data_IF_826716036439
#
_entry.id   IF_826716036439
#
_cell.length_a   1.000
_cell.length_b   1.000
_cell.length_c   1.000
_cell.angle_alpha   90.00
_cell.angle_beta   90.00
_cell.angle_gamma   90.00
#
_symmetry.space_group_name_H-M   'P 1'
#
loop_
_entity.id
_entity.type
_entity.pdbx_description
1 polymer ?
#
# COMPACT_ATOMS: atom_id res chain seq x y z
N UNK A 1 -22.42 -21.73 -23.52
CA UNK A 1 -23.14 -21.42 -22.48
C UNK A 1 -21.86 -21.37 -21.15
N UNK A 2 -21.38 -23.01 -20.79
CA UNK A 2 -20.22 -23.34 -19.65
C UNK A 2 -18.77 -22.66 -20.01
N UNK A 3 -18.05 -22.48 -21.05
CA UNK A 3 -17.05 -21.56 -21.46
C UNK A 3 -17.24 -20.30 -21.07
N UNK A 4 -18.59 -19.78 -21.26
CA UNK A 4 -18.84 -18.21 -20.53
C UNK A 4 -18.32 -18.31 -18.94
N UNK A 5 -19.42 -19.20 -18.50
CA UNK A 5 -19.44 -19.76 -17.18
C UNK A 5 -17.87 -19.50 -16.65
N UNK A 6 -17.01 -20.41 -17.27
CA UNK A 6 -15.63 -20.62 -17.02
C UNK A 6 -14.70 -19.27 -17.13
N UNK A 7 -15.28 -18.81 -17.92
CA UNK A 7 -14.19 -17.14 -18.28
C UNK A 7 -15.00 -16.25 -17.09
N UNK A 8 -15.85 -16.44 -16.70
CA UNK A 8 -16.13 -15.57 -15.61
C UNK A 8 -16.09 -15.83 -13.95
N UNK A 9 -15.98 -17.04 -13.81
CA UNK A 9 -15.17 -17.43 -12.68
C UNK A 9 -13.59 -17.39 -12.48
N UNK A 10 -13.36 -17.19 -14.19
CA UNK A 10 -11.81 -16.93 -14.34
C UNK A 10 -11.50 -15.55 -13.67
N UNK A 11 -12.23 -14.22 -14.05
CA UNK A 11 -11.92 -13.14 -13.63
C UNK A 11 -12.27 -12.82 -12.28
N UNK A 12 -13.74 -13.43 -11.89
CA UNK A 12 -13.79 -13.51 -10.58
C UNK A 12 -12.68 -14.10 -9.69
N UNK A 13 -12.26 -14.83 -9.80
CA UNK A 13 -10.82 -15.65 -8.64
C UNK A 13 -9.58 -14.29 -8.87
N UNK A 14 -9.03 -14.02 -10.35
CA UNK A 14 -8.30 -12.95 -10.83
C UNK A 14 -8.64 -11.36 -9.68
N UNK A 15 -10.09 -10.89 -9.73
CA UNK A 15 -10.49 -10.18 -8.82
C UNK A 15 -10.27 -10.01 -7.17
N UNK A 16 -10.70 -11.80 -6.88
CA UNK A 16 -10.36 -11.98 -4.90
C UNK A 16 -8.67 -12.12 -5.20
N UNK A 17 -7.80 -12.74 -5.87
CA UNK A 17 -6.63 -12.60 -5.55
C UNK A 17 -5.55 -11.19 -5.53
N UNK A 18 -5.92 -10.53 -6.50
CA UNK A 18 -5.40 -8.88 -6.51
C UNK A 18 -6.08 -8.30 -5.22
N UNK A 19 -7.51 -8.63 -4.66
CA UNK A 19 -7.77 -7.87 -3.52
C UNK A 19 -6.79 -8.28 -2.14
N UNK A 20 -6.43 -9.99 -2.41
CA UNK A 20 -5.95 -10.24 -1.01
C UNK A 20 -4.49 -9.91 -1.49
N UNK A 21 -3.67 -9.29 -2.39
CA UNK A 21 -2.48 -9.07 -2.48
C UNK A 21 -1.96 -7.96 -2.17
N UNK A 22 -3.57 -6.89 -2.13
CA UNK A 22 -3.33 -5.50 -1.48
C UNK A 22 -3.50 -5.43 -0.33
N UNK A 23 -4.20 -6.45 0.22
CA UNK A 23 -4.55 -6.31 1.53
C UNK A 23 -2.94 -7.03 2.51
N UNK A 24 -2.50 -8.27 1.74
CA UNK A 24 -1.44 -8.80 2.05
C UNK A 24 0.35 -7.83 2.20
N UNK A 25 0.11 -7.03 1.51
CA UNK A 25 0.91 -5.53 1.20
C UNK A 25 0.53 -4.55 1.84
N UNK A 26 0.04 -4.24 2.95
CA UNK A 26 0.12 -3.45 4.38
C UNK A 26 1.32 -3.86 5.70
N UNK A 27 2.34 -4.59 5.20
CA UNK A 27 3.66 -4.28 5.82
C UNK A 27 4.82 -3.70 5.50
N UNK A 28 5.53 -2.74 6.01
CA UNK A 28 6.92 -1.80 5.41
C UNK A 28 5.82 -0.73 3.79
N UNK A 29 7.35 -0.39 3.71
CA UNK A 29 6.77 0.58 2.43
C UNK A 29 6.99 0.11 1.09
N UNK A 30 5.32 -0.10 0.32
CA UNK A 30 5.99 -0.93 -0.81
C UNK A 30 6.16 0.01 -1.95
N UNK A 31 7.43 -0.72 -3.19
CA UNK A 31 7.96 -0.33 -3.97
C UNK A 31 7.52 -0.50 -5.41
N UNK A 32 6.40 -2.19 -5.09
CA UNK A 32 5.74 -1.87 -6.70
C UNK A 32 4.18 -2.19 -6.50
N UNK A 33 2.72 -2.27 -6.58
CA UNK A 33 1.67 -2.53 -7.05
C UNK A 33 1.59 -4.44 -7.59
N UNK A 34 0.46 -4.72 -7.13
CA UNK A 34 0.45 -6.55 -7.54
C UNK A 34 0.10 -6.35 -9.03
N UNK A 35 -0.72 -5.14 -9.46
CA UNK A 35 -0.79 -4.84 -11.31
C UNK A 35 0.77 -4.51 -12.06
N UNK A 36 2.25 -4.50 -11.48
CA UNK A 36 3.26 -4.16 -11.72
C UNK A 36 3.41 -2.96 -12.00
N UNK A 37 2.87 -1.77 -11.41
CA UNK A 37 3.03 -0.74 -11.72
C UNK A 37 3.53 -0.39 -10.50
N UNK A 38 4.37 1.03 -10.54
CA UNK A 38 5.29 1.56 -9.76
C UNK A 38 4.80 2.38 -8.51
N UNK A 39 5.09 2.38 -7.43
CA UNK A 39 4.97 3.09 -6.18
C UNK A 39 5.61 4.60 -5.93
N UNK A 40 4.48 5.59 -6.72
CA UNK A 40 4.87 7.06 -6.39
C UNK A 40 4.50 7.69 -4.90
N UNK A 41 5.60 8.44 -4.63
CA UNK A 41 4.59 9.55 -3.38
C UNK A 41 3.89 10.53 -4.15
N UNK A 42 2.57 10.91 -4.39
CA UNK A 42 1.44 11.57 -4.34
C UNK A 42 1.14 12.38 -3.01
N UNK A 43 0.76 13.53 -3.51
CA UNK A 43 0.31 14.38 -2.42
C UNK A 43 -1.36 14.47 -3.12
N UNK A 44 -2.49 14.67 -2.60
CA UNK A 44 -3.67 15.08 -2.67
C UNK A 44 -3.68 16.53 -2.88
N UNK A 45 -4.00 17.06 -4.23
CA UNK A 45 -3.37 18.37 -4.42
C UNK A 45 -4.96 18.86 -3.91
N UNK A 46 -6.37 18.39 -3.62
CA UNK A 46 -7.52 18.34 -3.42
C UNK A 46 -8.09 16.98 -2.71
N UNK A 47 -8.97 17.36 -1.57
CA UNK A 47 -9.69 16.44 -1.01
C UNK A 47 -10.72 15.52 -2.52
N UNK A 48 -9.95 14.55 -2.85
CA UNK A 48 -10.54 13.64 -3.90
C UNK A 48 -11.61 12.82 -3.91
N UNK A 49 -11.60 12.64 -2.58
CA UNK A 49 -13.08 12.18 -1.86
C UNK A 49 -13.67 13.37 -0.39
N UNK A 50 -15.05 13.88 -0.80
CA UNK A 50 -15.36 14.61 0.34
C UNK A 50 -15.94 14.05 1.54
N UNK A 51 -15.34 12.74 1.98
CA UNK A 51 -15.79 12.48 2.94
C UNK A 51 -14.62 10.90 3.48
N UNK A 52 -14.03 11.49 2.82
CA UNK A 52 -12.64 10.36 3.08
C UNK A 52 -12.07 11.26 3.82
N UNK A 53 -11.42 10.87 5.14
CA UNK A 53 -10.95 11.43 6.06
C UNK A 53 -9.33 11.57 5.81
N UNK A 54 -9.48 10.61 4.92
CA UNK A 54 -7.40 10.54 4.62
C UNK A 54 -7.41 12.07 3.24
N UNK A 55 -8.45 11.69 2.19
CA UNK A 55 -8.06 13.18 1.50
C UNK A 55 -8.41 14.36 1.61
N UNK A 56 -7.71 14.54 3.15
CA UNK A 56 -7.28 16.73 3.04
C UNK A 56 -6.22 16.84 1.77
N UNK A 57 -6.58 18.07 1.55
CA UNK A 57 -5.23 18.73 1.09
C UNK A 57 -3.88 18.70 1.96
N UNK A 58 -3.07 18.30 1.00
CA UNK A 58 -1.87 18.10 1.19
C UNK A 58 -1.14 16.43 2.14
N UNK A 59 -2.65 16.21 2.15
CA UNK A 59 -1.66 14.41 2.73
C UNK A 59 -0.99 13.93 1.61
N UNK A 60 -0.10 13.24 2.02
CA UNK A 60 0.98 12.20 1.26
C UNK A 60 0.41 10.90 1.02
N UNK A 61 0.97 10.20 0.32
CA UNK A 61 0.37 8.86 0.02
C UNK A 61 1.53 8.30 -1.29
N UNK A 62 1.60 7.03 -0.75
CA UNK A 62 2.02 5.74 -1.43
C UNK A 62 0.86 5.35 -2.35
N UNK A 63 1.38 6.04 -3.87
CA UNK A 63 0.28 5.85 -4.81
C UNK A 63 0.54 5.07 -5.93
N UNK A 64 -0.33 3.96 -6.60
CA UNK A 64 0.19 3.31 -7.64
C UNK A 64 0.34 4.20 -9.20
N UNK A 65 0.86 4.38 -10.13
CA UNK A 65 0.78 5.13 -11.15
C UNK A 65 -0.31 4.81 -12.07
N UNK A 66 -0.56 3.57 -11.90
CA UNK A 66 -1.86 3.41 -12.61
C UNK A 66 -3.40 2.89 -11.32
N UNK A 67 -3.34 3.53 -10.54
CA UNK A 67 -4.41 3.86 -9.69
C UNK A 67 -5.92 4.45 -10.28
N UNK A 68 -6.86 3.26 -9.86
CA UNK A 68 -7.95 3.74 -10.53
C UNK A 68 -9.35 3.80 -9.74
N UNK A 69 -8.84 3.41 -8.13
CA UNK A 69 -9.71 3.34 -7.09
C UNK A 69 -10.86 2.69 -7.34
N UNK A 70 -10.35 1.37 -7.89
CA UNK A 70 -11.31 -0.29 -8.14
C UNK A 70 -10.81 -0.80 -6.51
N UNK A 71 -9.74 -0.12 -5.56
CA UNK A 71 -9.37 -1.24 -4.53
C UNK A 71 -8.70 -2.01 -4.81
N UNK A 72 -8.09 -2.54 -6.16
CA UNK A 72 -7.15 -3.24 -6.58
C UNK A 72 -5.53 -2.89 -6.59
N UNK A 73 -5.54 -1.51 -6.73
CA UNK A 73 -4.51 -0.87 -7.06
C UNK A 73 -4.16 -0.03 -5.35
N UNK A 74 -2.82 -0.09 -4.95
CA UNK A 74 -2.56 0.41 -3.64
C UNK A 74 -2.35 2.33 -3.85
N UNK A 75 -2.90 2.47 -2.67
CA UNK A 75 -2.73 3.95 -1.93
C UNK A 75 -3.30 3.94 -0.45
N UNK A 76 -2.31 4.28 -0.25
CA UNK A 76 -2.25 4.47 1.42
C UNK A 76 -1.07 5.27 2.10
N UNK A 77 -1.57 5.83 2.98
CA UNK A 77 -0.89 6.85 3.60
C UNK A 77 0.15 7.06 4.42
N UNK A 78 1.31 7.82 4.00
CA UNK A 78 2.63 8.08 4.09
C UNK A 78 2.77 7.46 4.74
N UNK A 79 2.21 8.38 6.29
CA UNK A 79 2.23 8.49 7.61
C UNK A 79 2.54 7.26 8.14
N UNK A 80 1.30 6.27 8.05
CA UNK A 80 1.36 4.85 8.46
C UNK A 80 2.66 4.38 8.23
N UNK A 81 3.26 4.36 7.00
CA UNK A 81 3.85 3.47 6.73
C UNK A 81 5.48 3.84 7.37
N UNK A 82 5.54 5.22 6.87
CA UNK A 82 6.65 5.40 7.67
C UNK A 82 6.93 5.73 9.60
N UNK A 83 5.79 5.95 10.20
CA UNK A 83 5.85 5.66 11.27
C UNK A 83 6.42 3.76 11.82
N UNK A 84 5.93 2.57 10.46
CA UNK A 84 6.60 1.33 10.55
C UNK A 84 7.75 1.33 11.01
N UNK A 85 8.40 2.15 9.64
CA UNK A 85 9.27 1.95 9.64
C UNK A 85 10.49 2.46 10.74
N UNK A 86 9.94 4.12 11.31
CA UNK A 86 10.71 4.52 12.17
C UNK A 86 10.98 3.33 13.17
N UNK A 87 9.71 3.09 13.61
CA UNK A 87 9.43 1.80 15.16
C UNK A 87 10.85 0.66 14.72
N UNK A 88 10.79 0.30 13.41
CA UNK A 88 11.90 -0.87 12.94
C UNK A 88 13.46 -0.21 13.15
N UNK A 89 13.23 1.20 12.67
CA UNK A 89 14.37 1.75 13.01
C UNK A 89 15.20 1.66 14.06
N UNK A 90 13.94 2.47 15.24
CA UNK A 90 14.29 2.85 16.61
C UNK A 90 15.00 1.26 17.52
N UNK A 91 13.92 0.36 16.82
CA UNK A 91 14.73 -0.90 17.69
C UNK A 91 15.91 -1.37 17.54
N UNK A 92 16.57 -0.88 16.29
CA UNK A 92 17.80 -1.74 15.75
C UNK A 92 18.88 -0.96 15.97
N UNK A 93 18.59 0.36 16.09
CA UNK A 93 19.76 1.52 16.84
C UNK A 93 19.74 0.76 18.08
N UNK A 94 18.45 0.64 19.30
CA UNK A 94 18.63 0.50 20.38
C UNK A 94 19.48 -0.76 21.05
N UNK A 95 19.10 -2.13 19.68
CA UNK A 95 19.88 -2.91 20.06
C UNK A 95 21.68 -2.66 19.33
N UNK A 96 21.75 -2.51 18.62
CA UNK A 96 23.18 -1.72 18.36
C UNK A 96 24.30 -0.89 19.51
N UNK A 97 23.26 -0.18 19.85
CA UNK A 97 23.67 0.68 21.22
C UNK A 97 24.38 -0.14 22.19
N UNK A 98 23.10 -1.45 22.72
CA UNK A 98 23.67 -2.03 23.98
C UNK A 98 24.79 -2.72 23.73
N UNK A 99 24.82 -3.56 21.77
CA UNK A 99 26.02 -4.25 21.84
C UNK A 99 27.45 -3.74 21.76
N UNK A 100 27.65 -2.21 21.76
CA UNK A 100 28.61 -1.28 22.01
C UNK A 100 28.67 -0.97 23.59
N UNK A 101 27.47 -0.64 24.25
CA UNK A 101 28.10 -0.67 25.70
C UNK A 101 28.47 -1.94 26.69
N UNK A 102 28.26 -3.22 25.45
CA UNK A 102 29.00 -3.99 26.35
C UNK A 102 30.46 -4.68 25.14
N UNK A 103 30.36 -4.03 24.92
CA UNK A 103 32.30 -4.19 24.20
C UNK A 103 32.88 -3.12 25.26
#
# INVERSE_FOLDING_TARGET
EEKRRCKEMEKMKQHWDMVGFVADGQYGIPRRCPCGGFIKNDVSPSPKFKHDFDTQPGSKYFTCTKFKDDGLHFRQPWVFRVEEEIAKLVKKVEEQSKTIEEM
#
